data_IF_981760136959
#
_entry.id   IF_981760136959
#
_cell.length_a   1.000
_cell.length_b   1.000
_cell.length_c   1.000
_cell.angle_alpha   90.00
_cell.angle_beta   90.00
_cell.angle_gamma   90.00
#
_symmetry.space_group_name_H-M   'P 1'
#
loop_
_entity.id
_entity.type
_entity.pdbx_description
1 polymer ?
#
# COMPACT_ATOMS: atom_id res chain seq x y z
N UNK A 1 10.95 -14.62 -6.52
CA UNK A 1 12.70 -14.23 -7.08
C UNK A 1 11.82 -13.37 -8.00
N UNK A 2 12.66 -12.21 -8.30
CA UNK A 2 12.80 -10.89 -9.53
C UNK A 2 12.90 -11.93 -10.59
N UNK A 3 11.78 -12.07 -11.86
CA UNK A 3 12.59 -12.62 -12.95
C UNK A 3 13.49 -12.00 -13.51
N UNK A 4 14.52 -13.06 -14.55
CA UNK A 4 15.54 -12.14 -14.82
C UNK A 4 15.40 -11.15 -16.19
N UNK A 5 14.50 -11.19 -17.02
CA UNK A 5 13.85 -10.06 -17.80
C UNK A 5 13.95 -8.86 -17.41
N UNK A 6 13.26 -8.42 -15.88
CA UNK A 6 13.34 -7.57 -15.65
C UNK A 6 14.75 -7.14 -15.37
N UNK A 7 15.89 -7.62 -14.27
CA UNK A 7 16.87 -7.09 -14.15
C UNK A 7 17.84 -6.72 -15.32
N UNK A 8 17.34 -7.01 -16.54
CA UNK A 8 17.93 -6.56 -17.95
C UNK A 8 17.20 -5.33 -18.23
N UNK A 9 15.80 -5.64 -17.94
CA UNK A 9 14.77 -3.99 -18.73
C UNK A 9 15.09 -2.77 -17.54
N UNK A 10 15.58 -3.15 -16.11
CA UNK A 10 16.18 -1.92 -15.18
C UNK A 10 17.35 -1.75 -14.92
N UNK A 11 18.53 -2.46 -15.50
CA UNK A 11 18.96 -2.21 -15.11
C UNK A 11 20.23 -1.32 -15.55
N UNK A 12 20.55 -0.35 -14.62
CA UNK A 12 21.16 1.01 -15.08
C UNK A 12 20.34 2.39 -15.54
N UNK A 13 18.66 1.79 -15.54
CA UNK A 13 17.91 2.49 -16.14
C UNK A 13 17.53 3.67 -14.88
N UNK A 14 17.21 5.04 -15.64
CA UNK A 14 16.77 6.31 -13.97
C UNK A 14 15.57 5.92 -14.08
N UNK A 15 14.78 5.76 -12.96
CA UNK A 15 13.03 5.42 -12.36
C UNK A 15 12.63 6.55 -11.51
N UNK A 16 11.81 6.71 -11.82
CA UNK A 16 11.11 8.16 -10.92
C UNK A 16 10.05 7.64 -10.33
N UNK A 17 10.29 7.24 -8.63
CA UNK A 17 9.17 6.41 -7.66
C UNK A 17 8.72 7.22 -7.13
N UNK A 18 7.09 8.10 -7.00
CA UNK A 18 6.22 8.78 -5.77
C UNK A 18 5.78 7.72 -4.90
N UNK A 19 5.72 7.99 -3.86
CA UNK A 19 5.10 7.34 -2.77
C UNK A 19 6.22 5.90 -2.14
N UNK A 20 7.28 6.16 -2.43
CA UNK A 20 8.55 5.07 -2.34
C UNK A 20 8.27 5.04 -0.68
N UNK A 21 8.17 6.37 0.16
CA UNK A 21 8.12 5.98 1.34
C UNK A 21 6.38 5.72 2.07
N UNK A 22 5.56 5.29 1.34
CA UNK A 22 4.41 4.35 1.79
C UNK A 22 4.67 2.68 1.29
N UNK A 23 3.67 2.58 1.60
CA UNK A 23 3.25 0.89 1.66
C UNK A 23 3.68 0.27 0.40
N UNK A 24 3.19 -0.04 -1.11
CA UNK A 24 3.26 -0.48 -1.70
C UNK A 24 4.63 0.30 -2.07
N UNK A 25 4.52 1.49 -2.20
CA UNK A 25 5.78 2.34 -2.98
C UNK A 25 6.94 1.92 -2.50
N UNK A 26 7.37 1.52 -1.19
CA UNK A 26 8.50 0.95 -0.87
C UNK A 26 9.03 -0.02 -0.86
N UNK A 27 8.03 -1.14 -1.15
CA UNK A 27 8.50 -2.39 -1.85
C UNK A 27 8.30 -1.97 -3.87
N UNK A 28 8.41 -1.61 -4.28
CA UNK A 28 8.41 -1.11 -5.51
C UNK A 28 9.70 -0.43 -5.70
N UNK A 29 10.10 0.26 -5.12
CA UNK A 29 11.63 0.99 -4.84
C UNK A 29 12.65 -0.08 -4.58
N UNK A 30 12.61 -0.89 -3.49
CA UNK A 30 13.11 -1.98 -3.16
C UNK A 30 13.35 -2.54 -3.97
N UNK A 31 12.26 -3.06 -5.03
CA UNK A 31 12.57 -4.43 -5.99
C UNK A 31 13.12 -3.88 -7.12
N UNK A 32 13.60 -2.45 -7.55
CA UNK A 32 13.73 -1.59 -8.63
C UNK A 32 15.49 -1.41 -8.28
N UNK A 33 15.68 -1.26 -7.30
CA UNK A 33 16.88 -1.31 -6.60
C UNK A 33 17.89 -2.69 -7.12
N UNK A 34 17.06 -3.82 -6.84
CA UNK A 34 17.51 -4.89 -6.93
C UNK A 34 17.85 -5.19 -8.13
N UNK A 35 16.61 -4.62 -8.95
CA UNK A 35 17.23 -4.73 -10.43
C UNK A 35 18.57 -4.24 -11.07
N UNK A 36 19.23 -3.18 -10.22
CA UNK A 36 20.46 -2.85 -10.52
C UNK A 36 19.73 -1.21 -11.41
N UNK A 37 18.54 -0.59 -11.37
CA UNK A 37 17.98 0.71 -11.49
C UNK A 37 18.77 1.64 -10.21
N UNK A 38 18.55 2.57 -11.07
CA UNK A 38 18.90 4.22 -10.29
C UNK A 38 17.46 4.54 -9.82
N UNK A 39 17.11 4.60 -8.79
CA UNK A 39 15.69 5.04 -8.14
C UNK A 39 15.61 6.12 -7.82
N UNK A 40 14.89 7.65 -8.58
CA UNK A 40 14.74 8.50 -7.83
C UNK A 40 13.65 8.89 -7.21
N UNK A 41 13.25 8.53 -5.55
CA UNK A 41 12.26 8.91 -4.61
C UNK A 41 11.82 10.03 -4.49
N UNK A 42 10.59 10.26 -4.79
CA UNK A 42 9.90 11.73 -4.18
C UNK A 42 8.97 12.02 -3.33
N UNK A 43 9.45 12.57 -2.31
CA UNK A 43 8.92 12.62 -0.93
C UNK A 43 8.54 14.14 -0.50
N UNK A 44 7.87 14.37 0.30
CA UNK A 44 7.49 15.00 0.93
C UNK A 44 8.73 15.86 2.15
N UNK A 45 9.38 14.57 2.13
CA UNK A 45 10.59 15.31 3.40
C UNK A 45 11.05 13.85 3.78
N UNK A 46 12.85 14.15 3.55
CA UNK A 46 13.53 13.70 3.60
C UNK A 46 14.32 12.93 4.38
N UNK A 47 13.62 13.95 5.33
CA UNK A 47 14.42 13.46 7.11
C UNK A 47 14.13 12.04 7.76
N UNK A 48 15.11 11.69 8.13
CA UNK A 48 15.45 10.27 8.53
C UNK A 48 15.63 9.13 7.37
N UNK A 49 15.83 9.77 6.02
CA UNK A 49 15.66 9.01 5.22
C UNK A 49 17.26 8.48 4.57
N UNK A 50 17.77 7.10 4.63
CA UNK A 50 18.73 6.61 4.63
C UNK A 50 19.33 6.78 2.48
N UNK A 51 20.22 7.36 1.97
CA UNK A 51 20.63 7.73 1.03
C UNK A 51 21.43 6.21 0.20
N UNK A 52 21.75 5.40 0.90
CA UNK A 52 22.37 4.42 0.34
C UNK A 52 22.39 3.68 -1.13
N UNK A 53 21.15 3.57 -1.29
CA UNK A 53 20.50 2.71 -2.73
C UNK A 53 19.35 3.32 -3.62
N UNK A 54 18.71 4.91 -3.29
CA UNK A 54 17.89 5.22 -3.46
C UNK A 54 18.13 7.03 -3.38
N UNK A 55 18.07 7.64 -4.34
CA UNK A 55 18.18 9.23 -4.53
C UNK A 55 16.75 9.59 -4.11
N UNK A 56 16.89 10.28 -2.42
CA UNK A 56 15.69 10.96 -2.19
C UNK A 56 15.60 12.33 -2.50
N UNK A 57 14.69 12.84 -3.18
CA UNK A 57 14.17 14.02 -3.74
C UNK A 57 13.13 14.73 -3.13
N UNK A 58 13.10 15.69 -2.15
CA UNK A 58 11.77 16.38 -1.45
C UNK A 58 11.04 17.36 -2.36
N UNK A 59 9.91 16.91 -2.67
CA UNK A 59 8.85 17.90 -3.03
C UNK A 59 7.68 17.64 -3.06
N UNK A 60 6.51 18.27 -3.38
CA UNK A 60 5.30 18.56 -3.16
C UNK A 60 4.72 18.43 -4.91
N UNK A 61 3.44 16.88 -4.91
CA UNK A 61 2.95 16.78 -6.20
C UNK A 61 1.80 17.93 -6.16
N UNK A 62 1.39 18.78 -5.72
CA UNK A 62 0.86 20.11 -6.09
C UNK A 62 1.52 20.39 -6.23
N UNK A 63 2.77 20.86 -6.59
CA UNK A 63 3.87 21.66 -6.92
C UNK A 63 4.57 21.80 -8.45
N UNK A 64 4.01 21.66 -9.38
CA UNK A 64 4.63 20.93 -10.87
C UNK A 64 5.89 21.49 -10.61
N UNK A 65 6.61 22.51 -10.57
CA UNK A 65 7.80 22.62 -10.63
C UNK A 65 8.90 22.03 -10.05
N UNK A 66 8.30 21.68 -8.91
CA UNK A 66 9.25 20.84 -7.79
C UNK A 66 9.20 19.13 -8.70
N UNK A 67 8.10 18.97 -9.08
CA UNK A 67 8.07 17.61 -9.88
C UNK A 67 9.24 17.46 -11.17
N UNK A 68 9.02 18.43 -11.87
CA UNK A 68 9.43 18.86 -13.28
C UNK A 68 11.28 18.59 -13.38
N UNK A 69 11.76 19.33 -12.41
CA UNK A 69 13.21 19.81 -11.53
C UNK A 69 13.56 17.64 -10.82
N UNK A 70 12.92 17.22 -10.06
CA UNK A 70 13.10 15.98 -9.65
C UNK A 70 12.98 14.85 -10.73
N UNK A 71 12.18 15.01 -12.12
CA UNK A 71 12.28 14.23 -12.94
C UNK A 71 13.41 13.91 -13.80
N UNK A 72 13.96 14.92 -13.76
CA UNK A 72 14.85 15.00 -15.14
C UNK A 72 15.93 14.29 -15.00
N UNK A 73 16.17 13.23 -16.25
CA UNK A 73 17.15 12.75 -16.65
C UNK A 73 16.04 10.88 -16.47
N UNK A 74 15.14 10.86 -15.40
CA UNK A 74 14.47 9.64 -15.58
C UNK A 74 13.73 9.38 -16.70
N UNK A 75 13.56 8.04 -17.23
CA UNK A 75 12.97 7.01 -18.57
C UNK A 75 12.02 6.62 -18.28
N UNK A 76 11.22 6.47 -16.82
CA UNK A 76 10.36 5.20 -16.25
C UNK A 76 9.78 6.41 -14.94
N UNK A 77 8.49 6.31 -14.80
CA UNK A 77 7.65 6.73 -13.91
C UNK A 77 7.39 5.64 -13.43
N UNK A 78 6.80 5.72 -11.88
CA UNK A 78 6.03 5.15 -11.00
C UNK A 78 5.05 5.59 -10.01
N UNK A 79 3.99 6.20 -10.51
CA UNK A 79 2.82 6.69 -9.77
C UNK A 79 2.51 5.78 -8.46
N UNK A 80 2.57 5.62 -7.34
CA UNK A 80 2.27 4.84 -6.34
C UNK A 80 1.81 5.83 -4.73
N UNK A 81 2.25 6.94 -4.76
CA UNK A 81 1.60 8.05 -4.18
C UNK A 81 0.20 8.40 -4.41
N UNK A 82 -0.18 7.99 -3.00
CA UNK A 82 -1.75 8.27 -2.81
C UNK A 82 -2.46 8.31 -1.69
N UNK A 83 -3.53 9.13 -1.09
CA UNK A 83 -4.52 9.45 -0.41
C UNK A 83 -4.87 8.54 -0.08
N UNK A 84 -4.69 6.95 1.12
CA UNK A 84 -5.69 5.96 1.43
C UNK A 84 -6.65 6.46 2.33
N UNK A 85 -6.92 7.37 3.07
CA UNK A 85 -7.63 7.37 3.80
C UNK A 85 -9.22 7.79 3.88
N UNK A 86 -9.90 6.87 4.39
CA UNK A 86 -11.50 7.05 3.82
C UNK A 86 -12.17 8.09 4.49
N UNK A 87 -11.32 8.92 5.46
CA UNK A 87 -12.05 9.88 6.11
C UNK A 87 -10.60 11.14 6.48
N UNK A 88 -10.94 12.57 5.82
CA UNK A 88 -10.11 13.71 6.34
C UNK A 88 -11.33 15.17 7.14
N UNK A 89 -10.94 15.54 8.25
CA UNK A 89 -11.77 16.62 8.22
C UNK A 89 -11.96 17.42 7.18
N UNK A 90 -11.20 18.17 6.40
CA UNK A 90 -11.07 18.52 5.01
C UNK A 90 -10.89 17.75 3.86
N UNK A 91 -12.19 17.07 3.50
CA UNK A 91 -11.90 16.06 2.12
C UNK A 91 -10.97 16.74 1.02
N UNK A 92 -11.32 17.82 1.03
CA UNK A 92 -10.66 18.34 -0.22
C UNK A 92 -9.32 18.30 -0.63
N UNK A 93 -8.54 17.65 0.98
CA UNK A 93 -6.91 17.61 0.78
C UNK A 93 -6.80 16.21 0.01
N UNK A 94 -7.99 14.87 0.33
CA UNK A 94 -7.73 13.78 -0.52
C UNK A 94 -8.04 14.38 -1.55
N UNK A 95 -8.82 14.81 -2.04
CA UNK A 95 -9.06 15.02 -3.72
C UNK A 95 -7.76 15.72 -4.46
N UNK A 96 -7.30 16.93 -3.85
CA UNK A 96 -5.90 17.86 -3.98
C UNK A 96 -4.78 16.48 -4.43
N UNK A 97 -4.86 15.79 -3.43
CA UNK A 97 -3.68 14.61 -3.58
C UNK A 97 -3.55 14.00 -4.52
N UNK A 98 -4.79 12.98 -4.83
CA UNK A 98 -5.28 11.97 -5.28
C UNK A 98 -5.61 12.14 -6.89
N UNK A 99 -5.90 13.46 -7.23
CA UNK A 99 -6.52 13.97 -8.17
C UNK A 99 -5.54 14.87 -9.19
N UNK A 100 -5.35 16.53 -8.33
CA UNK A 100 -4.27 17.51 -8.96
C UNK A 100 -3.10 16.79 -8.92
N UNK A 101 -2.51 15.97 -7.78
CA UNK A 101 -0.92 15.53 -7.95
C UNK A 101 -1.00 14.56 -8.69
N UNK A 102 -1.84 13.83 -9.08
CA UNK A 102 -1.71 12.94 -10.80
C UNK A 102 -1.60 13.52 -11.56
N UNK A 103 -2.56 14.90 -11.92
CA UNK A 103 -2.38 15.18 -13.01
C UNK A 103 -0.89 16.44 -13.19
N UNK A 104 -0.49 17.34 -12.26
CA UNK A 104 0.57 17.69 -12.25
C UNK A 104 1.75 16.87 -12.46
N UNK A 105 1.61 14.85 -12.15
CA UNK A 105 2.64 14.79 -12.35
C UNK A 105 2.90 13.74 -13.76
N UNK A 106 1.74 13.93 -14.36
CA UNK A 106 1.58 13.66 -15.86
C UNK A 106 1.48 14.42 -16.87
N UNK A 107 1.65 16.21 -16.40
CA UNK A 107 2.08 16.78 -17.38
C UNK A 107 3.64 17.05 -17.15
N UNK A 108 4.19 16.59 -15.83
CA UNK A 108 5.62 16.92 -15.83
C UNK A 108 6.12 15.72 -16.53
N UNK A 109 5.71 14.39 -16.30
CA UNK A 109 6.49 13.26 -17.18
C UNK A 109 6.39 13.52 -18.80
N UNK A 110 5.28 14.27 -19.32
CA UNK A 110 5.03 14.44 -20.75
C UNK A 110 6.53 15.36 -21.20
N UNK A 111 6.67 16.68 -20.26
CA UNK A 111 7.24 17.50 -20.83
C UNK A 111 8.35 17.13 -20.30
N UNK A 112 9.25 16.06 -19.04
CA UNK A 112 10.41 15.55 -19.37
C UNK A 112 10.52 14.49 -20.33
N UNK A 113 9.64 14.16 -21.54
CA UNK A 113 10.07 13.05 -22.11
C UNK A 113 10.45 11.94 -21.77
N UNK A 114 9.38 11.32 -20.74
CA UNK A 114 9.39 10.10 -19.65
C UNK A 114 8.57 9.08 -20.84
N UNK A 115 9.39 7.70 -21.25
CA UNK A 115 8.99 6.71 -22.21
C UNK A 115 7.91 5.99 -21.55
N UNK A 116 7.65 5.74 -20.57
CA UNK A 116 6.34 4.87 -20.11
C UNK A 116 6.22 5.51 -18.12
N UNK A 117 4.60 4.84 -17.84
CA UNK A 117 4.52 5.94 -16.81
C UNK A 117 3.26 4.59 -15.89
N UNK A 118 3.67 4.08 -15.07
CA UNK A 118 2.73 3.32 -14.18
C UNK A 118 1.95 3.61 -13.00
N UNK A 119 0.82 3.75 -13.63
CA UNK A 119 -0.23 4.57 -12.58
C UNK A 119 -1.01 3.98 -11.77
N UNK A 120 -0.71 3.91 -10.06
CA UNK A 120 -1.68 3.32 -9.33
C UNK A 120 -2.80 3.41 -8.25
N UNK A 121 -3.79 2.88 -9.29
CA UNK A 121 -5.14 3.43 -8.27
C UNK A 121 -5.55 1.84 -7.35
N UNK A 122 -6.79 1.64 -7.93
CA UNK A 122 -7.33 0.35 -6.60
C UNK A 122 -8.16 -0.60 -7.45
N UNK A 123 -8.41 -1.47 -6.70
CA UNK A 123 -9.67 -2.49 -7.15
C UNK A 123 -10.98 -1.81 -6.70
N UNK A 124 -11.01 -0.52 -6.06
CA UNK A 124 -12.35 0.06 -5.58
C UNK A 124 -12.92 0.87 -6.80
N UNK A 125 -12.06 1.41 -7.94
CA UNK A 125 -13.11 1.68 -8.58
C UNK A 125 -13.55 0.91 -9.91
N UNK A 126 -13.76 -0.69 -9.41
CA UNK A 126 -14.03 -1.45 -9.95
C UNK A 126 -15.93 -1.71 -9.77
N UNK A 127 -16.29 -2.44 -10.80
CA UNK A 127 -17.66 -3.49 -9.98
C UNK A 127 -17.30 -4.23 -8.55
N UNK A 128 -17.92 -4.27 -7.30
CA UNK A 128 -17.63 -5.53 -6.65
C UNK A 128 -18.12 -6.50 -7.00
N UNK A 129 -16.80 -7.66 -7.52
CA UNK A 129 -17.38 -9.20 -7.66
C UNK A 129 -18.06 -9.90 -6.44
N UNK A 130 -18.56 -11.33 -6.66
CA UNK A 130 -18.64 -12.27 -5.63
C UNK A 130 -17.91 -13.27 -6.48
N UNK A 131 -18.31 -14.07 -5.79
CA UNK A 131 -17.64 -15.64 -5.81
C UNK A 131 -18.15 -16.17 -6.80
N UNK A 132 -19.49 -16.02 -7.37
CA UNK A 132 -20.03 -16.40 -8.77
C UNK A 132 -19.79 -15.49 -10.02
N UNK A 133 -19.32 -14.17 -10.00
CA UNK A 133 -18.69 -13.36 -10.29
C UNK A 133 -17.48 -12.32 -9.97
N UNK A 134 -16.78 -12.52 -10.19
CA UNK A 134 -15.49 -12.16 -9.73
C UNK A 134 -15.22 -10.64 -10.39
N UNK A 135 -14.58 -9.61 -9.88
CA UNK A 135 -14.46 -8.46 -10.78
C UNK A 135 -13.39 -8.73 -11.30
N UNK A 136 -13.54 -7.96 -12.74
CA UNK A 136 -12.34 -7.89 -13.53
C UNK A 136 -12.30 -6.20 -13.81
N UNK A 137 -11.13 -5.91 -14.51
CA UNK A 137 -10.79 -4.95 -15.34
C UNK A 137 -11.81 -4.31 -16.37
N UNK A 138 -12.63 -4.33 -16.91
CA UNK A 138 -13.22 -4.56 -18.05
C UNK A 138 -14.81 -3.43 -17.08
N UNK A 139 -14.91 -3.96 -16.23
CA UNK A 139 -16.47 -3.19 -15.38
C UNK A 139 -15.78 -2.36 -14.68
N UNK A 140 -15.74 -1.23 -14.88
CA UNK A 140 -16.07 0.35 -13.63
C UNK A 140 -17.49 0.37 -13.38
N UNK A 141 -17.49 0.47 -11.65
CA UNK A 141 -18.23 1.00 -11.12
C UNK A 141 -19.11 2.10 -11.34
N UNK A 142 -20.51 2.28 -11.20
CA UNK A 142 -21.36 3.48 -11.36
C UNK A 142 -20.56 4.38 -10.53
N UNK A 143 -20.55 6.03 -10.94
CA UNK A 143 -20.32 6.87 -10.19
C UNK A 143 -21.19 7.34 -9.36
N UNK A 144 -22.42 6.64 -8.95
CA UNK A 144 -23.33 6.67 -7.96
C UNK A 144 -22.69 5.92 -6.97
N UNK A 145 -22.48 5.00 -7.23
CA UNK A 145 -21.80 3.89 -6.08
C UNK A 145 -20.85 4.46 -4.83
N UNK A 146 -19.87 5.56 -5.51
CA UNK A 146 -18.73 6.12 -4.93
C UNK A 146 -19.36 7.07 -3.53
N UNK A 147 -19.34 6.87 -2.61
CA UNK A 147 -20.13 7.58 -1.37
C UNK A 147 -19.17 8.48 -0.60
N UNK A 148 -18.10 7.91 -0.19
CA UNK A 148 -16.80 8.21 0.22
C UNK A 148 -16.03 9.31 -0.24
N UNK A 149 -15.38 10.20 0.58
CA UNK A 149 -13.88 11.21 -0.24
C UNK A 149 -12.97 9.73 -1.36
N UNK A 150 -12.46 9.13 -0.51
CA UNK A 150 -11.50 7.94 -0.82
C UNK A 150 -11.78 7.56 -2.36
N UNK A 151 -12.89 7.07 -2.80
CA UNK A 151 -13.06 6.07 -3.78
C UNK A 151 -13.77 7.15 -4.54
N UNK A 152 -14.05 8.57 -4.58
CA UNK A 152 -14.64 9.48 -5.73
C UNK A 152 -13.13 9.86 -5.92
N UNK A 153 -11.89 10.23 -5.09
CA UNK A 153 -10.95 10.85 -5.18
C UNK A 153 -10.01 9.77 -6.55
N UNK A 154 -9.96 8.86 -6.48
CA UNK A 154 -9.43 7.60 -6.74
C UNK A 154 -10.37 7.03 -8.33
N UNK A 155 -11.33 7.64 -8.41
CA UNK A 155 -12.01 7.63 -9.47
C UNK A 155 -11.74 8.64 -10.12
N UNK A 156 -11.92 9.55 -10.26
CA UNK A 156 -11.51 11.17 -10.37
C UNK A 156 -10.39 11.02 -11.17
N UNK A 157 -9.47 10.42 -10.35
CA UNK A 157 -7.79 10.85 -10.71
C UNK A 157 -7.69 9.38 -12.11
N UNK A 158 -8.59 8.26 -11.65
CA UNK A 158 -8.49 7.23 -12.74
C UNK A 158 -9.19 7.77 -14.02
N UNK A 159 -9.81 8.40 -13.67
CA UNK A 159 -10.52 9.20 -15.37
C UNK A 159 -9.74 10.16 -15.92
N UNK A 160 -9.05 10.93 -15.17
CA UNK A 160 -7.59 12.06 -16.24
C UNK A 160 -6.21 11.05 -16.46
N UNK A 161 -6.30 9.68 -15.78
CA UNK A 161 -4.82 8.55 -15.96
C UNK A 161 -5.58 8.66 -17.48
N UNK A 162 -6.76 8.01 -17.72
CA UNK A 162 -7.75 7.04 -18.64
C UNK A 162 -7.35 7.85 -20.00
N UNK A 163 -8.31 9.33 -19.92
CA UNK A 163 -8.32 9.86 -21.00
C UNK A 163 -6.82 10.77 -21.74
N UNK A 164 -6.13 10.86 -20.33
CA UNK A 164 -4.67 11.00 -21.61
C UNK A 164 -4.49 9.42 -21.95
N UNK A 165 -4.30 8.16 -21.07
CA UNK A 165 -3.80 7.09 -21.95
C UNK A 165 -4.81 7.04 -23.52
N UNK A 166 -6.08 7.08 -23.50
CA UNK A 166 -7.27 7.33 -24.60
C UNK A 166 -6.09 8.06 -25.34
N UNK A 167 -5.31 9.46 -25.00
CA UNK A 167 -5.01 10.28 -25.73
C UNK A 167 -3.41 9.83 -26.61
N UNK A 168 -3.07 8.59 -26.35
CA UNK A 168 -2.02 7.52 -27.16
C UNK A 168 -0.89 8.40 -25.95
N UNK A 169 -0.88 8.79 -24.45
CA UNK A 169 0.15 8.91 -23.63
C UNK A 169 0.60 7.27 -23.26
N UNK A 170 1.71 6.94 -22.72
CA UNK A 170 2.30 5.99 -22.69
C UNK A 170 1.81 5.31 -21.26
N UNK A 171 0.68 5.31 -21.12
CA UNK A 171 0.53 5.11 -19.45
C UNK A 171 0.04 3.50 -19.31
N UNK A 172 0.01 2.93 -18.22
CA UNK A 172 -0.32 1.58 -17.65
C UNK A 172 -1.13 2.27 -16.08
N UNK A 173 -2.26 1.26 -16.15
CA UNK A 173 -2.64 1.50 -14.56
C UNK A 173 -2.55 0.24 -14.01
N UNK A 174 -2.26 0.11 -12.38
CA UNK A 174 -2.32 -0.95 -11.93
C UNK A 174 -3.37 -1.02 -10.77
N UNK A 175 -4.08 -1.95 -10.45
CA UNK A 175 -5.35 -1.78 -9.68
C UNK A 175 -4.67 -2.82 -8.33
N UNK A 176 -4.14 -2.95 -7.55
CA UNK A 176 -4.14 -3.37 -6.31
C UNK A 176 -5.30 -3.54 -5.61
N UNK A 177 -5.22 -4.77 -4.87
CA UNK A 177 -6.74 -5.71 -4.41
C UNK A 177 -6.42 -4.48 -2.96
N UNK A 178 -6.02 -5.86 -1.94
CA UNK A 178 -6.30 -5.67 -0.54
C UNK A 178 -4.64 -6.41 0.16
N UNK A 179 -3.81 -5.30 -0.14
CA UNK A 179 -1.92 -5.91 -0.03
C UNK A 179 -2.00 -5.85 1.82
N UNK A 180 -1.10 -6.79 2.14
CA UNK A 180 -0.82 -7.10 3.38
C UNK A 180 0.42 -7.44 3.22
N UNK A 181 1.36 -7.56 4.57
CA UNK A 181 2.89 -7.60 4.74
C UNK A 181 3.83 -6.38 5.57
N UNK A 182 5.30 -6.26 5.64
CA UNK A 182 5.44 -5.49 6.79
C UNK A 182 5.76 -4.21 5.90
N UNK A 183 6.06 -3.20 6.39
CA UNK A 183 5.92 -1.92 6.12
C UNK A 183 5.03 -1.00 5.89
N UNK A 184 3.91 -1.48 6.75
CA UNK A 184 2.74 -1.01 6.33
C UNK A 184 2.55 0.81 7.25
N UNK A 185 3.86 1.33 7.65
CA UNK A 185 4.38 2.49 8.39
C UNK A 185 3.07 3.27 9.40
N UNK A 186 1.76 3.45 8.56
CA UNK A 186 0.66 4.31 8.83
C UNK A 186 -0.84 3.02 8.07
N UNK A 187 -0.76 2.28 8.82
CA UNK A 187 -1.39 1.28 8.42
C UNK A 187 -2.66 1.46 7.68
N UNK A 188 -2.88 0.88 6.72
CA UNK A 188 -3.59 0.92 5.60
C UNK A 188 -5.01 0.03 5.71
N UNK A 189 -6.01 0.74 5.16
CA UNK A 189 -7.29 -0.08 5.89
C UNK A 189 -7.21 -1.54 5.93
N UNK A 190 -6.65 -2.36 5.31
CA UNK A 190 -6.56 -3.94 5.41
C UNK A 190 -5.49 -4.27 6.73
N UNK A 191 -4.40 -3.58 6.66
CA UNK A 191 -3.37 -3.18 7.81
C UNK A 191 -4.16 -3.27 9.05
N UNK A 192 -5.15 -2.01 9.29
CA UNK A 192 -6.02 -1.68 10.46
C UNK A 192 -6.88 -2.48 11.04
N UNK A 193 -7.46 -3.19 9.92
CA UNK A 193 -8.34 -4.70 10.19
C UNK A 193 -7.24 -5.69 11.20
N UNK A 194 -6.19 -6.08 10.50
CA UNK A 194 -5.12 -6.90 11.14
C UNK A 194 -4.76 -6.06 12.84
N UNK A 195 -4.40 -4.83 12.94
CA UNK A 195 -3.95 -4.28 13.80
C UNK A 195 -5.06 -4.26 15.35
N UNK A 196 -6.31 -3.63 14.64
CA UNK A 196 -7.75 -4.03 15.25
C UNK A 196 -7.77 -5.00 15.59
N UNK A 197 -7.70 -6.57 15.19
CA UNK A 197 -8.32 -7.31 15.81
C UNK A 197 -6.83 -7.96 16.77
N UNK A 198 -5.66 -8.22 16.26
CA UNK A 198 -5.23 -8.18 17.50
C UNK A 198 -5.49 -7.59 18.63
N UNK A 199 -5.58 -6.14 18.71
CA UNK A 199 -5.75 -5.74 19.94
C UNK A 199 -7.14 -5.62 20.62
N UNK A 200 -8.13 -6.79 20.04
CA UNK A 200 -9.27 -7.16 20.99
C UNK A 200 -10.43 -6.10 20.22
N UNK A 201 -10.33 -5.37 19.24
CA UNK A 201 -11.21 -3.92 18.98
C UNK A 201 -11.96 -4.36 17.91
N UNK A 202 -12.24 -5.44 17.45
CA UNK A 202 -13.08 -6.40 16.70
C UNK A 202 -14.26 -7.13 17.34
N UNK A 203 -15.06 -6.70 17.80
CA UNK A 203 -16.05 -7.33 18.36
C UNK A 203 -16.70 -8.25 17.84
N UNK A 204 -17.34 -7.94 16.49
CA UNK A 204 -18.25 -8.07 15.55
C UNK A 204 -18.24 -8.41 14.22
N UNK A 205 -17.81 -8.63 13.35
CA UNK A 205 -17.84 -9.17 11.80
C UNK A 205 -18.46 -8.14 11.11
N UNK A 206 -18.02 -8.21 10.03
CA UNK A 206 -18.65 -7.53 8.81
C UNK A 206 -18.71 -8.63 7.76
N UNK A 207 -20.19 -8.84 7.06
CA UNK A 207 -20.20 -9.77 6.60
C UNK A 207 -19.74 -9.36 4.90
N UNK A 208 -18.38 -9.31 4.72
CA UNK A 208 -17.34 -9.13 3.69
C UNK A 208 -16.44 -10.02 3.22
N UNK A 209 -15.67 -9.86 2.00
CA UNK A 209 -15.23 -10.64 1.94
C UNK A 209 -13.75 -9.43 1.10
N UNK A 210 -12.82 -10.02 1.12
CA UNK A 210 -11.80 -9.08 -0.35
C UNK A 210 -10.53 -9.88 -0.85
N UNK A 211 -10.04 -9.49 -1.82
CA UNK A 211 -8.97 -10.21 -2.49
C UNK A 211 -7.88 -9.90 -1.69
N UNK A 212 -6.92 -10.72 -1.21
CA UNK A 212 -6.02 -10.49 -0.09
C UNK A 212 -4.82 -10.65 -1.26
N UNK A 213 -3.83 -9.77 -0.84
CA UNK A 213 -2.41 -9.92 -2.18
C UNK A 213 -0.99 -9.65 -0.94
N UNK A 214 0.53 -10.29 -1.16
CA UNK A 214 1.02 -10.03 -0.16
C UNK A 214 1.58 -8.72 -1.13
N UNK A 215 2.51 -7.38 -0.09
CA UNK A 215 2.36 -6.65 -0.56
C UNK A 215 3.81 -6.41 -1.52
N UNK A 216 4.49 -7.70 -1.68
CA UNK A 216 5.45 -8.10 -2.60
C UNK A 216 5.42 -8.45 -4.09
N UNK A 217 3.99 -9.66 -3.76
CA UNK A 217 3.90 -9.75 -5.20
C UNK A 217 3.18 -8.46 -5.70
N UNK A 218 2.15 -7.94 -5.17
CA UNK A 218 1.66 -6.40 -5.66
C UNK A 218 2.61 -5.74 -5.97
N UNK A 219 4.17 -5.02 -5.58
CA UNK A 219 5.00 -4.84 -5.78
C UNK A 219 5.49 -5.08 -7.39
N UNK A 220 5.71 -6.42 -7.31
CA UNK A 220 6.29 -7.20 -8.47
C UNK A 220 5.04 -7.05 -10.03
N UNK A 221 3.93 -7.02 -9.53
CA UNK A 221 3.14 -6.74 -10.31
C UNK A 221 3.12 -5.20 -10.95
N UNK A 222 3.85 -4.22 -9.92
CA UNK A 222 3.97 -3.24 -10.79
C UNK A 222 5.19 -3.07 -11.84
N UNK A 223 6.65 -3.66 -11.82
CA UNK A 223 7.54 -3.87 -12.35
C UNK A 223 7.12 -4.70 -13.48
N UNK A 224 5.97 -5.62 -13.56
CA UNK A 224 6.24 -6.42 -14.60
C UNK A 224 4.60 -5.64 -15.46
N UNK A 225 4.00 -4.94 -15.01
CA UNK A 225 3.05 -3.81 -15.86
C UNK A 225 4.22 -2.73 -16.84
N UNK A 226 4.95 -2.01 -15.92
CA UNK A 226 5.87 -1.46 -16.50
C UNK A 226 6.88 -2.38 -18.03
N UNK A 227 7.34 -3.31 -17.42
CA UNK A 227 8.37 -4.00 -18.52
C UNK A 227 7.74 -4.44 -19.54
N UNK A 228 5.96 -5.03 -19.62
CA UNK A 228 5.31 -6.12 -20.44
C UNK A 228 3.98 -5.81 -20.79
N UNK A 229 3.50 -4.34 -20.18
CA UNK A 229 2.02 -3.86 -20.47
C UNK A 229 2.12 -3.22 -21.31
N UNK A 230 0.85 -3.61 -22.37
CA UNK A 230 0.62 -2.06 -23.28
C UNK A 230 0.52 -0.81 -22.71
N UNK A 231 0.59 0.28 -23.56
CA UNK A 231 -0.36 1.42 -22.97
C UNK A 231 -1.15 1.25 -23.02
N UNK A 232 -2.61 2.08 -22.42
CA UNK A 232 -3.63 2.08 -22.00
C UNK A 232 -4.04 0.98 -21.38
N UNK A 233 -3.50 0.17 -21.15
CA UNK A 233 -4.19 -1.11 -20.13
C UNK A 233 -4.19 -0.86 -18.90
N UNK A 234 -5.21 -1.88 -18.32
CA UNK A 234 -4.81 -2.23 -16.30
C UNK A 234 -5.17 -3.26 -16.29
N UNK A 235 -4.62 -3.56 -15.01
CA UNK A 235 -3.87 -4.81 -14.50
C UNK A 235 -4.71 -4.83 -12.92
N UNK A 236 -5.33 -5.74 -12.65
CA UNK A 236 -5.17 -6.46 -11.19
C UNK A 236 -4.24 -7.00 -10.43
N UNK A 237 -3.83 -6.42 -9.93
CA UNK A 237 -2.67 -7.09 -8.63
C UNK A 237 -3.25 -7.42 -7.40
N UNK A 238 -3.91 -8.76 -7.67
CA UNK A 238 -4.45 -9.52 -6.49
C UNK A 238 -3.80 -11.17 -6.49
N UNK A 239 -4.76 -11.21 -5.15
CA UNK A 239 -4.06 -12.69 -4.78
C UNK A 239 -5.25 -13.60 -4.31
N UNK A 240 -5.56 -13.50 -3.17
CA UNK A 240 -6.61 -14.79 -2.64
C UNK A 240 -7.89 -14.43 -2.44
N UNK A 241 -9.08 -14.79 -2.33
CA UNK A 241 -10.65 -14.23 -1.97
C UNK A 241 -10.66 -15.04 -0.86
N UNK A 242 -10.66 -13.91 0.03
CA UNK A 242 -11.56 -14.61 0.96
C UNK A 242 -12.36 -13.71 1.93
N UNK A 243 -13.27 -14.48 2.59
CA UNK A 243 -14.04 -14.25 3.68
C UNK A 243 -13.42 -12.85 4.97
N UNK A 244 -13.74 -12.21 5.18
CA UNK A 244 -13.01 -11.60 6.67
C UNK A 244 -13.00 -12.11 7.68
N UNK A 245 -14.40 -13.38 7.91
CA UNK A 245 -13.44 -14.30 9.06
C UNK A 245 -12.80 -14.93 8.66
N UNK A 246 -13.02 -15.83 7.53
CA UNK A 246 -11.67 -16.81 7.13
C UNK A 246 -10.18 -16.04 7.31
N UNK A 247 -9.99 -14.91 6.72
CA UNK A 247 -8.83 -13.79 6.87
C UNK A 247 -8.19 -13.87 8.28
N UNK A 248 -9.31 -13.26 9.43
CA UNK A 248 -9.18 -13.24 10.81
C UNK A 248 -8.62 -14.66 11.10
N UNK A 249 -8.98 -15.50 10.43
CA UNK A 249 -8.63 -17.07 11.52
C UNK A 249 -7.31 -17.08 11.05
N UNK A 250 -6.94 -16.88 9.80
CA UNK A 250 -5.42 -17.08 10.07
C UNK A 250 -4.17 -15.98 10.36
N UNK A 251 -5.18 -14.92 11.27
CA UNK A 251 -4.34 -13.74 11.73
C UNK A 251 -4.39 -14.22 13.56
N UNK A 252 -5.38 -15.08 13.88
CA UNK A 252 -5.65 -15.31 15.17
C UNK A 252 -4.58 -16.56 16.12
N UNK A 253 -3.90 -17.12 15.52
CA UNK A 253 -2.71 -17.93 15.81
C UNK A 253 -2.14 -16.59 16.54
N UNK A 254 -1.61 -15.65 16.27
CA UNK A 254 -0.68 -14.35 16.99
C UNK A 254 -2.08 -13.71 18.36
N UNK A 255 -3.02 -13.88 18.01
CA UNK A 255 -4.28 -12.86 18.87
C UNK A 255 -3.83 -13.55 20.47
N UNK A 256 -4.98 -13.02 21.50
CA UNK A 256 -4.75 -13.00 22.47
C UNK A 256 -6.34 -13.87 22.70
N UNK A 257 -7.60 -13.88 21.76
CA UNK A 257 -8.72 -14.18 21.64
C UNK A 257 -9.27 -14.99 20.17
N UNK A 258 -10.24 -15.44 20.06
CA UNK A 258 -10.88 -16.18 18.96
C UNK A 258 -11.13 -14.93 18.00
N UNK A 259 -11.82 -15.36 16.64
CA UNK A 259 -12.37 -14.94 15.52
C UNK A 259 -14.00 -14.64 16.30
N UNK A 260 -14.39 -13.59 15.83
CA UNK A 260 -15.95 -13.21 16.71
C UNK A 260 -17.03 -14.37 15.43
N UNK A 261 -17.60 -15.09 16.32
CA UNK A 261 -18.96 -15.57 15.31
C UNK A 261 -20.20 -14.52 15.10
N UNK A 262 -20.32 -13.83 15.50
CA UNK A 262 -21.18 -12.55 15.32
C UNK A 262 -21.12 -11.69 14.54
N UNK A 263 -22.08 -11.09 13.56
CA UNK A 263 -22.09 -10.49 12.64
C UNK A 263 -22.82 -9.43 12.73
N UNK A 264 -22.27 -8.20 12.74
CA UNK A 264 -23.00 -6.64 12.57
C UNK A 264 -24.10 -6.66 11.93
N UNK A 265 -24.88 -6.37 12.12
CA UNK A 265 -26.26 -5.78 11.31
C UNK A 265 -25.54 -4.18 10.56
N UNK A 266 -25.61 -4.47 9.64
CA UNK A 266 -25.21 -2.83 8.83
C UNK A 266 -26.03 -1.74 9.31
N UNK A 267 -27.16 -1.85 9.59
CA UNK A 267 -27.42 -0.57 10.23
C UNK A 267 -26.73 0.20 11.66
N UNK A 268 -26.31 -1.22 12.27
CA UNK A 268 -25.46 -0.58 13.61
C UNK A 268 -24.30 -0.49 13.17
N UNK A 269 -23.71 -1.03 12.38
CA UNK A 269 -21.82 -0.44 11.88
C UNK A 269 -22.24 1.11 11.62
N UNK A 270 -23.34 1.12 10.56
CA UNK A 270 -23.08 2.36 10.05
C UNK A 270 -23.51 3.73 11.02
N UNK A 271 -24.64 3.42 12.30
CA UNK A 271 -24.84 4.28 13.34
C UNK A 271 -23.55 4.36 14.34
N UNK A 272 -22.59 3.35 14.07
CA UNK A 272 -21.17 3.47 15.08
C UNK A 272 -20.27 3.85 14.11
N UNK A 273 -20.50 4.22 12.54
CA UNK A 273 -19.38 4.92 11.77
C UNK A 273 -20.06 6.40 12.21
N UNK A 274 -21.38 6.69 12.23
CA UNK A 274 -21.81 8.04 12.09
C UNK A 274 -21.09 9.05 13.69
N UNK A 275 -21.39 8.03 14.30
CA UNK A 275 -20.95 8.38 15.93
C UNK A 275 -19.24 8.91 15.68
N UNK A 276 -18.70 7.95 15.59
CA UNK A 276 -17.37 7.60 15.40
C UNK A 276 -16.75 9.00 14.36
N UNK A 277 -16.92 9.22 13.48
CA UNK A 277 -16.55 10.30 12.56
C UNK A 277 -17.02 11.95 13.53
N UNK A 278 -18.01 11.62 14.26
CA UNK A 278 -18.97 12.51 14.36
C UNK A 278 -18.00 13.41 15.59
N UNK A 279 -17.63 11.93 16.44
CA UNK A 279 -16.53 12.23 17.54
C UNK A 279 -15.06 12.95 17.03
N UNK A 280 -14.70 12.41 16.08
CA UNK A 280 -13.66 12.81 14.97
C UNK A 280 -13.45 14.27 14.55
N UNK A 281 -14.70 14.76 14.51
CA UNK A 281 -14.77 16.08 13.94
C UNK A 281 -14.76 17.11 15.44
N UNK A 282 -15.41 16.75 16.37
CA UNK A 282 -15.47 17.36 17.71
C UNK A 282 -13.74 17.79 18.41
N UNK A 283 -13.11 16.68 18.09
CA UNK A 283 -11.90 16.56 18.85
C UNK A 283 -10.72 16.55 17.80
N UNK A 284 -9.65 17.67 18.11
CA UNK A 284 -8.42 18.04 17.33
C UNK A 284 -7.72 16.51 16.86
N UNK A 285 -7.49 16.17 17.93
CA UNK A 285 -6.60 14.99 18.00
C UNK A 285 -7.00 13.32 17.36
N UNK A 286 -8.58 12.90 17.21
CA UNK A 286 -8.94 11.71 17.04
C UNK A 286 -9.43 11.47 15.45
N UNK A 287 -8.99 10.14 14.66
CA UNK A 287 -9.88 10.02 13.67
C UNK A 287 -10.58 8.72 14.22
N UNK A 288 -11.53 8.61 13.01
CA UNK A 288 -12.67 7.66 13.22
C UNK A 288 -12.01 6.14 13.23
N UNK A 289 -12.53 5.17 14.24
CA UNK A 289 -11.94 4.14 14.14
C UNK A 289 -12.89 3.18 13.43
N UNK A 290 -14.11 4.06 12.59
CA UNK A 290 -14.92 3.33 11.82
C UNK A 290 -15.27 4.39 11.02
N UNK A 291 -15.29 4.21 9.83
CA UNK A 291 -16.02 5.59 8.92
C UNK A 291 -17.09 5.10 8.15
N UNK A 292 -18.17 5.90 7.28
CA UNK A 292 -18.98 5.45 6.72
C UNK A 292 -18.72 5.14 5.49
N UNK A 293 -17.41 5.23 4.89
CA UNK A 293 -17.00 4.77 3.57
C UNK A 293 -16.85 3.51 3.80
N UNK A 294 -16.11 3.15 4.73
CA UNK A 294 -15.62 1.77 4.99
C UNK A 294 -16.70 0.88 5.36
N UNK A 295 -17.75 1.51 6.21
CA UNK A 295 -19.03 0.81 6.00
C UNK A 295 -19.79 0.53 5.03
N UNK A 296 -19.76 1.15 3.64
CA UNK A 296 -20.16 1.46 2.66
C UNK A 296 -19.84 -0.01 1.85
N UNK A 297 -18.20 0.04 1.62
CA UNK A 297 -17.52 -1.08 1.25
C UNK A 297 -17.70 -1.98 1.52
N UNK A 298 -18.11 -2.57 3.23
CA UNK A 298 -17.90 -3.86 3.42
C UNK A 298 -19.13 -4.54 3.26
N UNK A 299 -20.46 -3.40 2.62
CA UNK A 299 -22.14 -4.24 1.93
C UNK A 299 -21.79 -5.38 1.38
N UNK A 300 -20.81 -5.21 0.61
CA UNK A 300 -20.71 -6.66 -0.92
C UNK A 300 -19.05 -6.70 -0.67
N UNK A 301 -18.88 -8.04 -1.10
CA UNK A 301 -17.50 -8.44 -1.33
C UNK A 301 -16.85 -8.01 -2.48
N UNK A 302 -15.60 -7.97 -2.74
CA UNK A 302 -14.37 -7.23 -3.58
C UNK A 302 -13.47 -8.55 -3.71
N UNK A 303 -14.13 -9.57 -4.03
CA UNK A 303 -13.04 -11.00 -4.77
C UNK A 303 -13.17 -10.41 -6.05
N UNK A 304 -12.19 -10.91 -6.90
CA UNK A 304 -11.75 -10.31 -7.97
C UNK A 304 -10.34 -11.58 -8.13
N UNK A 305 -10.35 -11.56 -10.04
CA UNK A 305 -9.51 -11.98 -11.11
C UNK A 305 -8.52 -11.33 -11.62
N UNK A 306 -7.09 -11.82 -11.18
CA UNK A 306 -5.98 -11.23 -11.80
C UNK A 306 -5.73 -12.08 -12.91
N UNK A 307 -6.57 -12.99 -13.50
CA UNK A 307 -6.23 -13.74 -15.01
C UNK A 307 -5.77 -13.11 -15.98
N UNK A 308 -6.17 -11.44 -16.12
CA UNK A 308 -5.94 -11.21 -17.12
C UNK A 308 -4.13 -10.80 -17.11
N UNK A 309 -3.89 -9.95 -15.78
CA UNK A 309 -2.33 -10.30 -15.80
C UNK A 309 -1.63 -11.31 -15.73
N UNK A 310 -2.07 -12.48 -14.89
CA UNK A 310 -1.40 -13.74 -15.13
C UNK A 310 -1.07 -13.66 -16.55
N UNK A 311 -2.36 -13.28 -17.84
CA UNK A 311 -1.96 -13.47 -18.50
C UNK A 311 -1.12 -13.25 -19.27
N UNK A 312 -0.91 -11.80 -19.85
CA UNK A 312 -0.34 -10.80 -20.29
C UNK A 312 0.66 -10.26 -19.45
N UNK A 313 0.92 -10.36 -18.50
CA UNK A 313 2.43 -10.05 -17.20
C UNK A 313 3.01 -11.00 -17.21
N UNK A 314 2.26 -12.19 -17.07
CA UNK A 314 3.18 -13.45 -16.19
C UNK A 314 3.03 -13.32 -14.72
N UNK A 315 1.89 -12.55 -14.19
CA UNK A 315 1.81 -12.22 -12.67
C UNK A 315 1.03 -13.18 -11.93
N UNK A 316 2.08 -13.69 -11.06
CA UNK A 316 1.68 -15.02 -10.70
C UNK A 316 1.86 -14.63 -9.34
N UNK A 317 0.95 -14.53 -8.26
CA UNK A 317 1.10 -14.16 -6.93
C UNK A 317 2.23 -15.97 -6.30
N UNK A 318 3.02 -15.88 -5.87
CA UNK A 318 3.47 -16.78 -5.14
C UNK A 318 3.75 -16.69 -3.71
N UNK A 319 3.67 -15.33 -3.10
CA UNK A 319 3.78 -15.79 -1.29
C UNK A 319 2.82 -15.86 -1.09
N UNK A 320 2.87 -17.33 0.11
CA UNK A 320 1.99 -17.75 1.16
C UNK A 320 1.34 -16.23 2.04
N UNK A 321 -0.09 -16.48 2.23
CA UNK A 321 -0.71 -15.23 3.06
C UNK A 321 -0.52 -15.45 4.40
N UNK A 322 0.23 -16.25 4.92
CA UNK A 322 0.77 -16.97 6.31
C UNK A 322 1.76 -15.81 6.53
N UNK A 323 2.79 -16.07 5.55
CA UNK A 323 3.88 -15.40 5.65
C UNK A 323 3.71 -13.69 5.94
N UNK A 324 2.87 -13.21 4.56
CA UNK A 324 2.47 -12.04 4.62
C UNK A 324 1.64 -11.55 5.82
N UNK A 325 1.19 -12.58 6.75
CA UNK A 325 0.64 -12.02 7.96
C UNK A 325 1.15 -11.92 8.96
N UNK A 326 2.17 -13.09 8.96
CA UNK A 326 3.42 -13.75 9.95
C UNK A 326 4.25 -12.42 9.97
N UNK A 327 5.11 -11.60 8.90
CA UNK A 327 5.77 -10.66 8.52
C UNK A 327 4.87 -9.10 8.96
N UNK A 328 3.31 -8.74 8.03
CA UNK A 328 2.62 -7.98 8.68
C UNK A 328 2.67 -7.93 10.45
N UNK A 329 2.42 -8.79 11.04
CA UNK A 329 2.13 -8.71 12.61
C UNK A 329 3.66 -8.45 12.84
N UNK A 330 4.67 -9.12 12.87
CA UNK A 330 5.90 -8.56 13.52
C UNK A 330 6.50 -7.15 13.28
N UNK A 331 6.17 -6.68 11.71
CA UNK A 331 6.34 -5.17 11.87
C UNK A 331 5.71 -4.63 12.57
N UNK A 332 4.16 -4.60 12.84
CA UNK A 332 2.97 -3.78 13.40
C UNK A 332 3.54 -4.11 15.55
N UNK A 333 4.21 -5.09 15.55
CA UNK A 333 4.65 -5.73 17.19
C UNK A 333 5.74 -4.59 17.35
N UNK A 334 7.30 -4.91 16.38
CA UNK A 334 7.85 -4.16 16.70
C UNK A 334 7.68 -2.67 16.46
N UNK A 335 7.08 -1.86 16.20
CA UNK A 335 5.96 -0.72 15.76
C UNK A 335 5.52 -0.04 17.48
N UNK A 336 4.89 -1.34 17.80
CA UNK A 336 4.27 -0.75 18.86
C UNK A 336 2.66 -0.38 18.51
N UNK A 337 2.49 -0.86 17.58
CA UNK A 337 0.90 -0.78 16.96
C UNK A 337 -0.15 -2.27 17.68
N UNK A 338 0.40 -3.08 17.79
CA UNK A 338 -0.32 -4.37 18.15
C UNK A 338 0.83 -4.92 19.35
N UNK A 339 -0.23 -5.78 19.99
CA UNK A 339 -0.14 -7.13 21.20
C UNK A 339 -0.10 -8.15 20.66
N UNK A 340 0.30 -9.19 20.65
CA UNK A 340 0.50 -10.45 20.86
C UNK A 340 0.69 -11.19 21.45
N UNK A 341 0.07 -12.94 21.32
CA UNK A 341 -0.04 -13.72 22.66
C UNK A 341 1.61 -14.28 23.17
N UNK A 342 2.03 -14.18 23.87
CA UNK A 342 3.53 -14.37 24.71
C UNK A 342 3.77 -15.64 23.91
N UNK A 343 5.11 -15.84 23.36
CA UNK A 343 5.74 -16.57 22.60
C UNK A 343 5.32 -17.26 21.29
N UNK A 344 4.30 -16.26 20.71
CA UNK A 344 3.49 -16.72 19.35
C UNK A 344 4.52 -16.13 18.09
N UNK A 345 5.37 -15.31 17.99
CA UNK A 345 6.36 -14.99 17.24
C UNK A 345 7.33 -15.53 17.67
N UNK A 346 7.96 -16.67 17.10
CA UNK A 346 9.43 -17.10 16.91
C UNK A 346 10.08 -16.45 15.86
N UNK A 347 10.93 -15.64 16.49
CA UNK A 347 11.53 -14.65 15.05
C UNK A 347 12.19 -15.70 14.09
N UNK A 348 11.86 -16.14 13.16
CA UNK A 348 12.22 -16.78 11.63
C UNK A 348 12.94 -15.37 10.88
N UNK A 349 14.41 -16.06 11.83
CA UNK A 349 15.59 -15.15 11.04
C UNK A 349 15.24 -15.32 9.84
N UNK A 350 15.11 -14.63 9.00
CA UNK A 350 14.92 -13.89 7.47
C UNK A 350 14.72 -12.46 7.63
N UNK A 351 15.37 -11.50 8.71
CA UNK A 351 15.24 -10.65 8.06
C UNK A 351 15.78 -9.58 6.70
N UNK A 352 15.15 -9.40 6.07
CA UNK A 352 15.68 -8.37 5.10
C UNK A 352 16.47 -7.83 5.52
N UNK A 353 18.18 -8.49 5.49
CA UNK A 353 19.33 -7.10 5.56
C UNK A 353 19.11 -6.79 5.11
N UNK A 354 18.88 -5.26 4.75
CA UNK A 354 19.72 -3.75 4.38
C UNK A 354 20.76 -4.22 3.85
N UNK A 355 22.07 -4.58 2.69
CA UNK A 355 23.11 -4.10 2.77
C UNK A 355 23.96 -3.71 3.31
N UNK A 356 23.46 -2.15 3.97
CA UNK A 356 24.18 -1.64 4.86
C UNK A 356 24.57 -2.02 6.80
N UNK A 357 23.62 -3.03 6.84
CA UNK A 357 23.63 -3.22 8.87
C UNK A 357 24.88 -4.14 9.15
N UNK A 358 25.68 -4.31 8.47
CA UNK A 358 27.43 -5.43 8.70
C UNK A 358 27.66 -4.87 9.04
N UNK A 359 28.30 -3.40 9.19
CA UNK A 359 29.58 -2.61 10.06
C UNK A 359 29.25 -1.87 11.04
N UNK A 360 28.63 -1.90 11.91
CA UNK A 360 28.67 -1.32 12.83
C UNK A 360 28.54 -1.56 14.40
N UNK A 361 29.01 -3.42 14.95
CA UNK A 361 28.41 -3.67 15.72
C UNK A 361 30.48 -4.10 16.44
N UNK A 362 31.10 -3.63 15.78
CA UNK A 362 32.53 -4.24 16.69
C UNK A 362 33.39 -3.29 17.07
N UNK A 363 32.80 -1.79 17.28
CA UNK A 363 33.47 -1.35 18.01
C UNK A 363 33.24 -0.36 19.61
N UNK A 364 31.90 -1.15 20.27
CA UNK A 364 31.61 -0.79 21.22
C UNK A 364 31.83 -2.11 22.48
N UNK A 365 32.84 -2.45 22.54
CA UNK A 365 33.21 -3.56 23.78
C UNK A 365 34.93 -3.35 23.78
N UNK A 366 35.55 -2.79 24.15
CA UNK A 366 36.77 -2.01 25.62
C UNK A 366 36.58 -0.95 25.53
N UNK A 367 36.02 -1.02 26.75
CA UNK A 367 36.67 -0.02 28.30
C UNK A 367 35.44 0.07 29.29
N UNK A 368 35.95 -0.48 30.53
CA UNK A 368 35.85 -0.09 31.16
C UNK A 368 35.03 -0.92 32.87
N UNK A 369 36.61 -1.85 33.14
CA UNK A 369 36.71 -2.07 34.28
C UNK A 369 36.76 -1.02 34.98
N UNK A 370 36.46 -0.45 36.06
CA UNK A 370 37.14 -0.54 37.53
C UNK A 370 35.98 0.31 38.23
N UNK A 371 35.76 -0.47 39.74
CA UNK A 371 35.74 -0.53 41.31
C UNK A 371 34.20 0.25 41.54
N UNK A 372 34.12 -0.66 42.32
CA UNK A 372 33.42 -0.34 43.74
C UNK A 372 34.51 0.34 44.82
N UNK A 373 33.51 1.13 45.07
CA UNK A 373 33.96 1.60 46.71
C UNK A 373 32.88 2.37 47.27
N UNK A 374 32.27 1.45 48.32
CA UNK A 374 31.88 2.30 49.58
C UNK A 374 31.30 3.82 49.88
N UNK A 375 30.34 3.84 50.79
CA UNK A 375 30.56 4.16 52.11
C UNK A 375 28.63 5.33 52.00
N UNK A 376 28.05 4.92 52.89
CA UNK A 376 27.54 5.50 54.02
C UNK A 376 27.28 7.44 54.36
N UNK A 377 25.85 7.11 54.22
CA UNK A 377 25.00 7.47 55.09
C UNK A 377 23.31 7.67 54.72
#
# INVERSE_FOLDING_TARGET
MIPHDLHHFFAGQHVFVTGASGFIGSHVASLLVQTGAHVRAFTRSIKGRRRNAIDWVEGDLLRRDSIEAAMKDCRYVFHVAGDYRFWARDPREIFANNVQGTINLLEAAKRSGVEKIVCTSTIGILEPGTLDRLATEERLASPSQFKGPYKRSKFRSYLEVKQRADAGWPIVTTLPTAPIGPHDVRPTPTGMIVVAFLNGRIPLLARTGLNFVDVRDCALGHLLAMARAKSGERYLLGGINLWLCDFLKLVEPYARHHTPRFYAPHWLSFLTACASETAAKLSPNRTPFVTRESVQMSRRPHFSSNAKAEKELGYIPTSSMDHAIHDAVEDFVARGLATVAAGRLRCHGTALQNPGDREENHETNRRGDYRLASGIR
#
